data_IF_594243233653
#
_entry.id   IF_594243233653
#
_cell.length_a   1.000
_cell.length_b   1.000
_cell.length_c   1.000
_cell.angle_alpha   90.00
_cell.angle_beta   90.00
_cell.angle_gamma   90.00
#
_symmetry.space_group_name_H-M   'P 1'
#
loop_
_entity.id
_entity.type
_entity.pdbx_description
1 polymer ?
#
# COMPACT_ATOMS: atom_id res chain seq x y z
N UNK A 1 -31.80 37.32 -25.30
CA UNK A 1 -30.88 36.36 -25.30
C UNK A 1 -29.92 36.26 -23.79
N UNK A 2 -30.08 35.70 -23.07
CA UNK A 2 -29.66 35.90 -21.48
C UNK A 2 -28.86 34.67 -21.44
N UNK A 3 -27.31 35.91 -21.10
CA UNK A 3 -25.71 35.41 -20.97
C UNK A 3 -25.91 34.02 -19.79
N UNK A 4 -26.74 34.24 -18.76
CA UNK A 4 -26.76 33.12 -18.00
C UNK A 4 -26.88 31.35 -18.73
N UNK A 5 -27.68 31.29 -19.42
CA UNK A 5 -27.67 30.18 -20.33
C UNK A 5 -26.47 29.43 -20.41
N UNK A 6 -25.53 30.30 -20.85
CA UNK A 6 -24.20 29.62 -21.01
C UNK A 6 -23.26 29.16 -19.75
N UNK A 7 -23.00 30.65 -19.04
CA UNK A 7 -22.86 30.25 -18.14
C UNK A 7 -22.93 29.11 -17.09
N UNK A 8 -24.04 28.73 -16.97
CA UNK A 8 -24.96 27.56 -16.72
C UNK A 8 -24.68 25.78 -16.88
N UNK A 9 -24.47 26.06 -18.46
CA UNK A 9 -24.31 24.72 -19.35
C UNK A 9 -22.25 25.17 -18.81
N UNK A 10 -21.72 25.88 -18.89
CA UNK A 10 -20.39 25.35 -18.66
C UNK A 10 -19.93 25.46 -17.52
N UNK A 11 -20.39 25.71 -16.68
CA UNK A 11 -20.78 25.70 -14.66
C UNK A 11 -21.36 23.41 -14.95
N UNK A 12 -22.22 23.11 -15.54
CA UNK A 12 -22.61 21.82 -15.23
C UNK A 12 -22.06 20.82 -16.02
N UNK A 13 -21.03 21.33 -17.31
CA UNK A 13 -19.67 20.12 -17.75
C UNK A 13 -18.38 20.27 -16.91
N UNK A 14 -18.34 21.64 -16.62
CA UNK A 14 -16.94 21.27 -15.05
C UNK A 14 -17.62 20.29 -14.09
N UNK A 15 -18.69 20.63 -13.60
CA UNK A 15 -19.53 19.45 -12.32
C UNK A 15 -19.66 18.00 -12.73
N UNK A 16 -19.76 17.83 -13.99
CA UNK A 16 -19.42 16.10 -14.51
C UNK A 16 -18.24 15.98 -14.75
N UNK A 17 -16.92 16.59 -15.56
CA UNK A 17 -15.95 16.21 -15.54
C UNK A 17 -14.79 16.30 -13.92
N UNK A 18 -15.30 17.30 -12.99
CA UNK A 18 -14.88 17.25 -11.68
C UNK A 18 -15.08 15.83 -10.88
N UNK A 19 -16.53 15.67 -11.31
CA UNK A 19 -17.27 14.41 -10.63
C UNK A 19 -16.45 13.14 -11.49
N UNK A 20 -15.76 12.76 -11.40
CA UNK A 20 -15.43 11.28 -11.32
C UNK A 20 -16.24 10.57 -10.25
N UNK A 21 -16.69 10.18 -10.51
CA UNK A 21 -17.94 9.06 -9.99
C UNK A 21 -17.27 8.63 -9.28
N UNK A 22 -16.68 8.62 -7.55
CA UNK A 22 -16.54 7.85 -6.69
C UNK A 22 -17.77 6.86 -6.42
N UNK A 23 -17.86 6.22 -7.01
CA UNK A 23 -18.79 4.89 -7.16
C UNK A 23 -18.48 4.15 -6.61
N UNK A 24 -18.96 4.08 -4.80
CA UNK A 24 -18.26 3.40 -3.91
C UNK A 24 -18.41 1.99 -4.01
N UNK A 25 -17.26 1.26 -4.53
CA UNK A 25 -17.13 -0.17 -4.00
C UNK A 25 -15.69 0.08 -2.66
N UNK A 26 -16.49 -0.10 -1.51
CA UNK A 26 -15.42 -0.08 -0.40
C UNK A 26 -13.90 -0.67 -0.54
N UNK A 27 -13.89 -1.27 -1.59
CA UNK A 27 -12.46 -1.73 -1.58
C UNK A 27 -11.25 -0.90 -1.74
N UNK A 28 -10.63 -0.79 -0.49
CA UNK A 28 -9.43 0.63 -0.71
C UNK A 28 -8.63 0.11 -1.65
N UNK A 29 -8.91 0.81 -3.51
CA UNK A 29 -8.25 0.71 -3.86
C UNK A 29 -6.59 1.08 -3.80
N UNK A 30 -5.30 0.53 -3.88
CA UNK A 30 -4.11 1.04 -3.88
C UNK A 30 -3.80 1.92 -4.89
N UNK A 31 -2.89 3.10 -4.50
CA UNK A 31 -2.66 4.35 -5.27
C UNK A 31 -1.49 4.22 -5.99
N UNK A 32 -1.29 4.53 -6.83
CA UNK A 32 0.54 4.75 -7.57
C UNK A 32 1.46 4.89 -6.82
N UNK A 33 0.94 5.78 -6.04
CA UNK A 33 2.06 6.00 -5.11
C UNK A 33 2.09 5.46 -4.12
N UNK A 34 1.28 4.53 -4.03
CA UNK A 34 1.25 3.13 -2.63
C UNK A 34 2.02 2.10 -3.42
N UNK A 35 2.09 1.66 -4.27
CA UNK A 35 2.87 0.77 -5.38
C UNK A 35 4.48 1.56 -5.72
N UNK A 36 4.82 2.83 -6.13
CA UNK A 36 5.62 2.74 -6.23
C UNK A 36 6.79 3.43 -4.86
N UNK A 37 6.08 3.67 -3.77
CA UNK A 37 6.62 3.76 -2.44
C UNK A 37 6.88 2.34 -2.00
N UNK A 38 6.39 1.27 -2.53
CA UNK A 38 6.24 -0.25 -2.30
C UNK A 38 7.37 -0.20 -3.13
N UNK A 39 7.20 -0.67 -4.04
CA UNK A 39 8.75 -1.01 -5.29
C UNK A 39 9.85 -0.31 -4.64
N UNK A 40 10.03 0.85 -4.52
CA UNK A 40 11.39 1.63 -4.36
C UNK A 40 11.78 1.06 -2.66
N UNK A 41 11.13 1.22 -1.69
CA UNK A 41 11.35 1.06 -0.30
C UNK A 41 10.90 -0.19 0.01
N UNK A 42 11.08 -1.43 -0.65
CA UNK A 42 11.40 -2.59 -0.40
C UNK A 42 11.94 -2.94 -1.57
N UNK A 43 12.48 -2.76 -2.56
CA UNK A 43 13.35 -3.01 -3.94
C UNK A 43 14.37 -4.16 -3.29
N UNK A 44 14.82 -4.46 -2.29
CA UNK A 44 15.98 -5.47 -2.15
C UNK A 44 15.43 -6.54 -1.93
N UNK A 45 14.16 -6.29 -0.81
CA UNK A 45 13.44 -7.80 -0.48
C UNK A 45 12.62 -8.27 -1.39
N UNK A 46 11.68 -7.00 -2.30
CA UNK A 46 10.85 -8.01 -3.54
C UNK A 46 11.71 -8.35 -5.26
N UNK A 47 13.49 -7.63 -4.89
CA UNK A 47 13.65 -8.24 -6.22
C UNK A 47 14.09 -9.61 -6.19
N UNK A 48 13.88 -10.23 -5.23
CA UNK A 48 14.21 -11.68 -5.11
C UNK A 48 15.23 -11.74 -3.89
N UNK A 49 15.13 -12.02 -2.67
CA UNK A 49 15.61 -12.24 -1.37
C UNK A 49 16.82 -11.77 -0.93
N UNK A 50 16.63 -10.04 -1.20
CA UNK A 50 16.98 -8.74 0.07
C UNK A 50 16.93 -9.88 1.47
N UNK A 51 17.14 -9.59 2.37
CA UNK A 51 16.80 -9.58 4.45
C UNK A 51 15.42 -9.49 4.33
N UNK A 52 14.84 -10.04 5.26
CA UNK A 52 13.32 -9.38 5.45
C UNK A 52 13.40 -8.25 6.15
N UNK A 53 12.48 -7.17 5.74
CA UNK A 53 12.89 -5.89 6.08
C UNK A 53 12.52 -5.55 7.69
N UNK A 54 13.12 -5.10 8.19
CA UNK A 54 12.96 -4.89 9.77
C UNK A 54 11.41 -3.94 10.33
N UNK A 55 10.93 -4.32 11.25
CA UNK A 55 9.47 -3.75 11.34
C UNK A 55 9.71 -2.03 11.45
N UNK A 56 10.51 -1.27 11.92
CA UNK A 56 10.72 0.19 11.36
C UNK A 56 11.89 0.80 10.24
N UNK A 57 11.65 -0.34 9.25
CA UNK A 57 12.36 0.31 8.31
C UNK A 57 11.32 1.32 7.32
N UNK A 58 11.95 1.54 6.59
CA UNK A 58 11.42 2.89 5.68
C UNK A 58 9.96 1.59 4.51
N UNK A 59 11.13 0.37 4.28
CA UNK A 59 9.70 -0.94 3.70
C UNK A 59 8.76 -0.90 4.55
N UNK A 60 8.78 -1.09 5.56
CA UNK A 60 7.27 -1.31 6.59
C UNK A 60 6.87 -0.33 6.65
N UNK A 61 7.24 1.03 6.60
CA UNK A 61 6.51 2.11 7.16
C UNK A 61 5.64 2.35 5.81
N UNK A 62 6.11 1.91 4.51
CA UNK A 62 5.32 2.15 3.14
C UNK A 62 4.49 0.92 3.22
N UNK A 63 4.65 -0.30 3.69
CA UNK A 63 3.70 -1.26 3.69
C UNK A 63 2.68 -0.87 4.51
N UNK A 64 2.61 -0.15 5.98
CA UNK A 64 1.91 0.17 6.90
C UNK A 64 0.38 1.12 6.19
N UNK A 65 1.39 2.33 5.44
CA UNK A 65 0.50 2.92 4.46
C UNK A 65 -0.96 2.81 3.47
N UNK A 66 -0.33 1.01 2.87
CA UNK A 66 -1.23 0.27 2.49
C UNK A 66 -2.46 0.50 3.27
N UNK A 67 -3.91 0.53 2.21
CA UNK A 67 -4.96 0.46 2.98
C UNK A 67 -5.30 -1.22 3.43
N UNK A 68 -5.34 -0.93 4.68
CA UNK A 68 -5.34 -2.57 5.82
C UNK A 68 -4.36 -3.36 4.98
N UNK A 69 -3.40 -2.92 5.21
CA UNK A 69 -2.03 -4.26 4.42
C UNK A 69 -2.38 -4.99 3.44
N UNK A 70 -3.47 -5.03 2.56
CA UNK A 70 -3.45 -5.55 1.52
C UNK A 70 -2.95 -5.12 0.12
N UNK A 71 -1.31 -6.05 0.23
CA UNK A 71 -0.88 -6.10 -0.66
C UNK A 71 -0.84 -6.69 -2.20
N UNK A 72 -2.12 -7.23 -2.13
CA UNK A 72 -2.99 -8.06 -3.15
C UNK A 72 -3.21 -6.80 -4.37
N UNK A 73 -3.76 -5.48 -3.86
CA UNK A 73 -3.98 -4.08 -4.83
C UNK A 73 -2.58 -3.59 -5.40
N UNK A 74 -1.53 -4.06 -4.58
CA UNK A 74 -0.26 -3.07 -5.16
C UNK A 74 -0.05 -4.37 -6.48
N UNK A 75 -0.25 -5.78 -6.30
CA UNK A 75 0.15 -6.44 -7.32
C UNK A 75 -0.20 -6.00 -8.58
N UNK A 76 -1.68 -5.97 -8.49
CA UNK A 76 -2.47 -5.65 -9.48
C UNK A 76 -2.49 -4.40 -10.11
N UNK A 77 -1.51 -3.70 -9.50
CA UNK A 77 -0.87 -2.31 -10.06
C UNK A 77 0.49 -2.41 -10.62
N UNK A 78 0.71 -3.62 -10.81
CA UNK A 78 2.09 -4.21 -11.48
C UNK A 78 2.01 -3.79 -12.63
N UNK A 79 3.07 -2.98 -13.34
CA UNK A 79 3.25 -3.33 -15.04
C UNK A 79 3.86 -4.66 -15.60
N UNK A 80 3.95 -5.32 -16.81
CA UNK A 80 4.88 -6.57 -17.21
C UNK A 80 6.55 -6.56 -16.57
N UNK A 81 6.96 -5.14 -16.69
CA UNK A 81 8.46 -5.06 -16.68
C UNK A 81 8.57 -4.59 -15.06
N UNK A 82 7.58 -4.44 -13.98
CA UNK A 82 7.39 -4.29 -12.65
C UNK A 82 7.68 -6.02 -12.13
N UNK A 83 6.69 -6.71 -12.91
CA UNK A 83 6.81 -7.78 -12.40
C UNK A 83 8.07 -8.99 -13.11
N UNK A 84 8.48 -8.51 -13.82
CA UNK A 84 10.05 -9.34 -14.37
C UNK A 84 10.73 -8.88 -13.06
N UNK A 85 10.94 -8.22 -12.37
CA UNK A 85 12.02 -7.46 -11.28
C UNK A 85 11.13 -8.16 -10.00
N UNK A 86 10.28 -7.66 -9.86
CA UNK A 86 10.03 -8.14 -8.37
C UNK A 86 8.75 -9.21 -8.10
N UNK A 87 9.34 -10.13 -7.23
CA UNK A 87 8.78 -11.16 -6.94
C UNK A 87 7.01 -11.06 -6.08
N UNK A 88 6.06 -10.87 -7.07
CA UNK A 88 5.12 -11.18 -6.23
C UNK A 88 4.58 -11.67 -4.46
N UNK A 89 5.20 -13.29 -4.95
CA UNK A 89 4.78 -13.19 -3.37
C UNK A 89 5.94 -12.75 -2.09
N UNK A 90 6.93 -12.28 -2.70
CA UNK A 90 7.71 -11.63 -1.33
C UNK A 90 6.86 -10.26 -1.21
N UNK A 91 6.42 -9.24 -2.41
CA UNK A 91 5.11 -8.02 -2.24
C UNK A 91 4.19 -8.80 -1.39
N UNK A 92 3.51 -9.76 -1.41
CA UNK A 92 2.55 -10.30 -0.51
C UNK A 92 2.94 -10.61 0.98
N UNK A 93 4.04 -11.28 0.65
CA UNK A 93 4.34 -11.24 2.39
C UNK A 93 5.46 -10.47 3.05
N UNK A 94 4.97 -9.12 2.48
CA UNK A 94 5.25 -7.66 3.68
C UNK A 94 3.70 -7.41 4.27
N UNK A 95 2.91 -8.30 3.90
CA UNK A 95 1.43 -8.21 4.93
C UNK A 95 1.86 -8.89 6.08
N UNK A 96 2.22 -9.65 6.09
CA UNK A 96 2.94 -10.58 7.57
C UNK A 96 4.19 -10.15 8.25
N UNK A 97 5.14 -9.62 7.56
CA UNK A 97 6.31 -9.36 8.07
C UNK A 97 6.05 -7.58 9.13
N UNK A 98 5.83 -6.99 7.99
CA UNK A 98 5.10 -5.43 8.70
C UNK A 98 4.29 -5.16 9.36
N UNK A 99 3.52 -6.27 9.40
CA UNK A 99 2.37 -6.01 10.67
C UNK A 99 2.63 -6.36 12.09
N UNK A 100 2.62 -5.36 12.78
CA UNK A 100 3.38 -5.38 14.48
C UNK A 100 2.26 -6.55 15.64
N UNK A 101 1.46 -6.40 14.95
CA UNK A 101 0.40 -7.77 15.75
C UNK A 101 0.61 -9.16 15.09
N UNK A 102 1.46 -9.32 14.31
CA UNK A 102 1.56 -10.90 13.62
C UNK A 102 2.85 -11.38 14.04
N UNK A 103 3.58 -10.71 14.77
CA UNK A 103 4.50 -11.57 15.88
C UNK A 103 4.29 -12.12 16.64
N UNK A 104 4.03 -13.29 16.87
CA UNK A 104 4.01 -13.91 18.27
C UNK A 104 5.03 -13.14 19.30
N UNK A 105 4.35 -12.97 20.35
CA UNK A 105 5.17 -12.12 21.84
C UNK A 105 6.83 -13.55 22.09
N UNK A 106 7.72 -12.56 21.98
CA UNK A 106 9.16 -13.46 21.95
C UNK A 106 8.91 -14.57 23.14
N UNK A 107 9.13 -15.98 22.30
CA UNK A 107 9.15 -16.55 23.58
C UNK A 107 10.44 -15.99 24.64
N UNK A 108 9.44 -15.67 25.91
CA UNK A 108 10.30 -15.60 27.79
C UNK A 108 11.17 -16.23 27.51
N UNK A 109 12.71 -16.01 27.40
CA UNK A 109 13.30 -16.68 27.26
C UNK A 109 13.81 -16.44 28.90
N UNK A 110 13.28 -17.50 29.50
CA UNK A 110 12.91 -17.80 30.92
C UNK A 110 14.01 -16.83 31.90
N UNK A 111 13.93 -15.91 31.70
CA UNK A 111 14.60 -14.55 33.07
C UNK A 111 14.40 -15.39 34.45
N UNK A 112 15.04 -16.26 34.81
CA UNK A 112 14.86 -16.38 36.41
C UNK A 112 14.62 -15.14 36.79
N UNK A 113 13.72 -15.24 37.77
CA UNK A 113 13.31 -13.95 38.76
C UNK A 113 13.88 -15.05 39.91
N UNK A 114 14.91 -14.18 40.58
CA UNK A 114 15.74 -14.46 41.68
C UNK A 114 15.86 -12.80 41.89
N UNK A 115 14.92 -12.26 42.98
CA UNK A 115 15.30 -10.92 43.22
C UNK A 115 15.53 -11.94 44.88
N UNK A 116 16.68 -11.24 45.25
CA UNK A 116 17.60 -11.63 46.33
C UNK A 116 18.33 -10.51 46.88
#
# INVERSE_FOLDING_TARGET
>A
MFPGKLALLVLLVFAVVFLHPVIGNKHKICTKIEKDNILKHCEDYTSNAGPEPPLHSSCCAAALEVPDLDMQCIIDLLTADEKSIHNENNIMELSRLCNPFSRAPPKEVGRNLLCW
#
